data_IF_546277792551
#
_entry.id   IF_546277792551
#
_cell.length_a   1.000
_cell.length_b   1.000
_cell.length_c   1.000
_cell.angle_alpha   90.00
_cell.angle_beta   90.00
_cell.angle_gamma   90.00
#
_symmetry.space_group_name_H-M   'P 1'
#
loop_
_entity.id
_entity.type
_entity.pdbx_description
1 polymer ?
#
# COMPACT_ATOMS: atom_id res chain seq x y z
N UNK A 1 -66.65 9.21 -62.13
CA UNK A 1 -65.47 10.54 -62.90
C UNK A 1 -65.44 11.08 -61.66
N UNK A 2 -65.33 10.71 -60.18
CA UNK A 2 -65.00 11.37 -59.40
C UNK A 2 -63.59 10.58 -57.81
N UNK A 3 -63.00 9.54 -58.92
CA UNK A 3 -62.47 8.62 -57.80
C UNK A 3 -60.53 9.56 -58.39
N UNK A 4 -60.34 10.35 -59.36
CA UNK A 4 -59.10 10.46 -59.70
C UNK A 4 -58.54 12.10 -59.37
N UNK A 5 -59.22 12.79 -58.84
CA UNK A 5 -58.98 13.97 -57.96
C UNK A 5 -58.45 14.12 -56.61
N UNK A 6 -58.63 12.87 -56.05
CA UNK A 6 -57.73 12.87 -54.40
C UNK A 6 -56.47 11.79 -54.17
N UNK A 7 -56.05 11.14 -55.48
CA UNK A 7 -54.74 11.08 -55.61
C UNK A 7 -53.85 11.94 -55.43
N UNK A 8 -54.25 13.31 -56.01
CA UNK A 8 -52.95 13.86 -56.45
C UNK A 8 -52.64 15.14 -55.21
N UNK A 9 -53.75 15.09 -54.67
CA UNK A 9 -53.68 16.16 -53.41
C UNK A 9 -52.54 15.71 -51.97
N UNK A 10 -52.99 13.67 -51.97
CA UNK A 10 -51.88 13.45 -50.78
C UNK A 10 -50.42 12.91 -51.28
N UNK A 11 -50.27 13.24 -52.17
CA UNK A 11 -48.59 13.14 -53.00
C UNK A 11 -47.54 14.51 -52.84
N UNK A 12 -48.54 15.99 -52.79
CA UNK A 12 -47.96 17.01 -52.21
C UNK A 12 -47.81 17.08 -50.75
N UNK A 13 -48.61 17.06 -50.30
CA UNK A 13 -48.24 16.99 -48.91
C UNK A 13 -47.23 15.89 -47.81
N UNK A 14 -46.89 14.65 -48.66
CA UNK A 14 -45.72 14.03 -48.39
C UNK A 14 -44.20 14.22 -48.92
N UNK A 15 -44.79 15.37 -49.45
CA UNK A 15 -42.90 15.51 -50.23
C UNK A 15 -42.45 17.38 -49.42
N UNK A 16 -43.12 17.69 -48.58
CA UNK A 16 -43.28 19.18 -47.61
C UNK A 16 -42.52 18.56 -46.60
N UNK A 17 -42.40 17.26 -46.23
CA UNK A 17 -42.60 16.81 -44.64
C UNK A 17 -40.78 16.28 -44.31
N UNK A 18 -40.11 16.24 -45.40
CA UNK A 18 -38.48 16.12 -45.69
C UNK A 18 -37.49 17.19 -45.72
N UNK A 19 -37.58 18.16 -45.63
CA UNK A 19 -36.64 19.75 -45.05
C UNK A 19 -36.98 20.12 -44.00
N UNK A 20 -37.02 19.33 -43.02
CA UNK A 20 -36.31 19.90 -41.87
C UNK A 20 -34.77 19.52 -41.57
N UNK A 21 -34.19 20.33 -41.69
CA UNK A 21 -32.48 20.42 -41.71
C UNK A 21 -31.98 19.79 -40.52
N UNK A 22 -31.78 18.51 -39.95
CA UNK A 22 -31.32 17.45 -39.48
C UNK A 22 -30.16 18.36 -38.52
N UNK A 23 -30.59 19.45 -37.60
CA UNK A 23 -29.68 20.38 -36.86
C UNK A 23 -29.05 19.18 -36.03
N UNK A 24 -27.54 19.13 -36.62
CA UNK A 24 -26.59 18.71 -36.15
C UNK A 24 -26.50 19.53 -34.38
N UNK A 25 -27.20 18.21 -33.43
CA UNK A 25 -26.87 18.46 -32.10
C UNK A 25 -25.46 17.88 -32.02
N UNK A 26 -24.64 19.37 -32.13
CA UNK A 26 -23.41 19.10 -31.63
C UNK A 26 -23.55 18.37 -30.29
N UNK A 27 -23.15 17.16 -30.05
CA UNK A 27 -23.02 17.27 -28.32
C UNK A 27 -22.12 17.83 -28.12
N UNK A 28 -23.05 18.88 -26.76
CA UNK A 28 -21.50 19.76 -26.15
C UNK A 28 -20.66 18.72 -25.67
N UNK A 29 -19.52 19.26 -26.05
CA UNK A 29 -18.34 18.78 -25.24
C UNK A 29 -18.05 18.56 -23.89
N UNK A 30 -18.26 17.53 -23.35
CA UNK A 30 -18.41 17.82 -21.94
C UNK A 30 -17.19 18.24 -20.94
N UNK A 31 -17.59 19.45 -20.37
CA UNK A 31 -16.85 20.13 -19.64
C UNK A 31 -15.86 19.71 -18.97
N UNK A 32 -14.02 19.58 -19.11
CA UNK A 32 -13.26 19.13 -18.47
C UNK A 32 -13.26 19.49 -17.07
N UNK A 33 -14.00 18.44 -16.27
CA UNK A 33 -14.04 18.46 -14.84
C UNK A 33 -12.19 18.46 -13.90
N UNK A 34 -11.60 19.04 -13.30
CA UNK A 34 -10.99 19.60 -12.97
C UNK A 34 -11.21 19.11 -11.28
N UNK A 35 -10.66 17.82 -10.89
CA UNK A 35 -10.26 17.12 -9.62
C UNK A 35 -9.13 17.44 -8.36
N UNK A 36 -9.16 18.23 -7.59
CA UNK A 36 -7.77 18.13 -6.92
C UNK A 36 -7.56 16.68 -6.01
N UNK A 37 -6.39 16.28 -6.21
CA UNK A 37 -6.52 15.14 -4.75
C UNK A 37 -4.91 15.47 -4.64
N UNK A 38 -5.18 15.36 -2.82
CA UNK A 38 -4.26 15.63 -2.65
C UNK A 38 -3.36 14.07 -2.16
N UNK A 39 -2.12 14.24 -1.92
CA UNK A 39 -0.84 13.01 -2.03
C UNK A 39 -0.05 13.46 -0.97
N UNK A 40 -0.22 12.22 0.22
CA UNK A 40 0.53 12.52 1.62
C UNK A 40 1.44 11.63 1.18
N UNK A 41 3.14 11.82 1.09
CA UNK A 41 3.61 10.65 1.06
C UNK A 41 5.17 11.24 1.54
N UNK A 42 5.86 10.14 1.97
CA UNK A 42 7.07 10.37 2.48
C UNK A 42 8.24 10.81 1.13
N UNK A 43 8.50 11.68 0.73
CA UNK A 43 9.25 12.02 -0.50
C UNK A 43 11.07 12.39 -0.12
N UNK A 44 11.22 12.38 1.53
CA UNK A 44 12.13 12.93 1.70
C UNK A 44 12.26 12.14 3.45
N UNK A 45 14.01 11.88 3.99
CA UNK A 45 13.97 11.06 5.08
C UNK A 45 13.67 9.92 5.01
N UNK A 46 13.65 8.89 6.21
CA UNK A 46 13.14 6.94 6.58
C UNK A 46 11.74 7.28 5.63
N UNK A 47 11.98 5.84 4.83
CA UNK A 47 11.07 5.55 3.78
C UNK A 47 10.48 6.29 2.52
N UNK A 48 11.62 7.23 1.67
CA UNK A 48 11.30 7.97 0.92
C UNK A 48 11.12 7.04 -0.28
N UNK A 49 12.03 5.85 -0.50
CA UNK A 49 11.44 5.42 -1.61
C UNK A 49 9.93 4.88 -2.01
N UNK A 50 9.10 5.04 -0.70
CA UNK A 50 7.61 4.13 -0.76
C UNK A 50 7.22 5.12 -1.76
N UNK A 51 7.29 6.52 -0.79
CA UNK A 51 6.48 7.76 -0.96
C UNK A 51 6.87 8.25 -2.46
N UNK A 52 8.02 8.26 -2.77
CA UNK A 52 8.35 8.42 -4.55
C UNK A 52 7.99 7.75 -5.47
N UNK A 53 7.95 6.54 -5.10
CA UNK A 53 7.14 5.40 -6.36
C UNK A 53 5.72 5.44 -6.17
N UNK A 54 4.88 5.68 -4.82
CA UNK A 54 3.12 6.07 -4.55
C UNK A 54 2.99 7.52 -5.88
N UNK A 55 3.75 8.30 -5.52
CA UNK A 55 4.05 9.91 -6.58
C UNK A 55 3.98 9.27 -8.33
N UNK A 56 5.06 8.55 -8.10
CA UNK A 56 5.21 8.21 -9.65
C UNK A 56 3.69 7.30 -10.25
N UNK A 57 3.35 6.23 -9.63
CA UNK A 57 2.69 5.66 -9.84
C UNK A 57 1.18 6.55 -9.98
N UNK A 58 0.94 7.22 -9.16
CA UNK A 58 -0.28 8.05 -9.45
C UNK A 58 -0.37 8.71 -10.70
N UNK A 59 1.07 9.40 -11.25
CA UNK A 59 0.82 10.52 -12.21
C UNK A 59 0.97 9.35 -13.54
N UNK A 60 1.45 7.88 -13.26
CA UNK A 60 0.99 6.91 -14.44
C UNK A 60 -0.46 6.71 -14.48
N UNK A 61 -0.82 6.23 -13.67
CA UNK A 61 -2.53 6.33 -13.83
C UNK A 61 -3.22 7.28 -14.20
N UNK A 62 -2.72 8.18 -13.68
CA UNK A 62 -3.37 9.56 -14.22
C UNK A 62 -3.21 9.92 -15.72
N UNK A 63 -2.16 9.54 -16.38
CA UNK A 63 -1.74 9.17 -17.79
C UNK A 63 -2.98 8.29 -18.60
N UNK A 64 -2.87 7.04 -17.67
CA UNK A 64 -3.19 5.64 -18.46
C UNK A 64 -4.97 6.20 -18.82
N UNK A 65 -5.40 6.60 -17.56
CA UNK A 65 -7.07 7.16 -17.69
C UNK A 65 -7.28 8.11 -18.35
N UNK A 66 -6.38 9.05 -19.09
CA UNK A 66 -6.53 9.85 -20.13
C UNK A 66 -6.49 9.04 -21.17
N UNK A 67 -5.74 7.94 -21.33
CA UNK A 67 -5.30 7.15 -22.80
C UNK A 67 -6.02 6.57 -23.36
N UNK A 68 -7.13 5.76 -22.03
CA UNK A 68 -8.04 5.00 -22.27
C UNK A 68 -9.29 4.99 -23.02
N UNK A 69 -9.75 6.71 -22.85
CA UNK A 69 -10.97 6.81 -23.17
C UNK A 69 -11.12 8.16 -23.40
N UNK A 70 -10.08 8.90 -24.39
CA UNK A 70 -10.38 10.55 -24.23
C UNK A 70 -11.40 11.37 -24.44
N UNK A 71 -12.39 10.52 -25.18
CA UNK A 71 -13.33 11.25 -25.26
C UNK A 71 -14.37 11.02 -24.34
N UNK A 72 -14.74 10.05 -23.16
CA UNK A 72 -15.45 9.65 -22.52
C UNK A 72 -14.74 10.37 -21.20
N UNK A 73 -13.78 10.25 -20.93
CA UNK A 73 -13.48 10.76 -19.75
C UNK A 73 -13.21 11.99 -19.44
N UNK A 74 -14.02 12.81 -18.69
CA UNK A 74 -13.95 14.07 -18.48
C UNK A 74 -12.92 14.76 -17.45
N UNK A 75 -12.95 14.04 -16.44
CA UNK A 75 -11.63 14.46 -15.37
C UNK A 75 -10.55 14.69 -16.02
N UNK A 76 -9.89 15.63 -14.78
CA UNK A 76 -8.43 16.30 -15.21
C UNK A 76 -7.85 16.00 -13.43
N UNK A 77 -6.89 15.34 -13.17
CA UNK A 77 -6.06 15.11 -12.16
C UNK A 77 -5.28 16.35 -11.80
N UNK A 78 -5.58 17.15 -10.70
CA UNK A 78 -4.53 18.08 -10.16
C UNK A 78 -3.69 17.53 -9.00
N UNK A 79 -2.74 16.99 -8.69
CA UNK A 79 -2.31 16.00 -7.57
C UNK A 79 -1.35 17.41 -6.97
N UNK A 80 -2.24 17.51 -5.46
CA UNK A 80 -1.24 18.55 -4.98
C UNK A 80 -0.39 17.88 -3.56
N UNK A 81 0.71 17.49 -3.98
CA UNK A 81 1.71 16.88 -3.32
C UNK A 81 1.85 17.41 -1.72
N UNK A 82 2.22 16.65 -0.85
CA UNK A 82 2.46 17.28 0.62
C UNK A 82 3.69 16.09 1.04
N UNK A 83 5.08 16.80 0.87
CA UNK A 83 6.01 15.69 2.00
C UNK A 83 5.69 15.08 3.30
N UNK A 84 5.75 13.93 3.94
CA UNK A 84 5.13 14.28 5.21
C UNK A 84 6.12 13.83 5.55
N UNK A 85 7.13 13.46 5.09
CA UNK A 85 8.84 13.04 6.03
C UNK A 85 8.43 12.12 7.11
N UNK A 86 7.69 10.82 7.10
CA UNK A 86 7.20 10.01 8.02
C UNK A 86 6.98 10.72 9.30
N UNK A 87 6.14 11.78 9.28
CA UNK A 87 6.17 12.59 10.51
C UNK A 87 4.32 12.72 11.17
N UNK A 88 4.14 11.65 11.42
CA UNK A 88 2.61 12.32 11.97
C UNK A 88 1.91 13.59 12.07
N UNK A 89 2.83 14.60 12.91
CA UNK A 89 2.18 15.78 13.04
C UNK A 89 2.56 16.54 11.28
N UNK A 90 3.44 16.41 10.56
CA UNK A 90 3.85 17.43 9.31
C UNK A 90 2.76 16.59 8.67
N UNK A 91 2.25 15.22 8.83
CA UNK A 91 1.00 14.60 7.94
C UNK A 91 -0.41 15.67 8.14
N UNK A 92 -0.31 16.01 9.72
CA UNK A 92 -1.52 16.62 10.28
C UNK A 92 -1.48 17.82 9.80
N UNK A 93 -0.59 18.63 9.49
CA UNK A 93 -0.57 20.24 9.11
C UNK A 93 -0.89 19.90 7.77
N UNK A 94 -0.49 18.88 6.92
CA UNK A 94 -0.44 18.84 5.54
C UNK A 94 -1.99 18.69 4.89
N UNK A 95 -3.06 17.61 5.86
CA UNK A 95 -4.13 17.74 5.84
C UNK A 95 -4.87 18.52 5.57
N UNK A 96 -4.53 19.59 6.90
CA UNK A 96 -5.12 20.82 7.40
C UNK A 96 -5.10 21.83 5.93
N UNK A 97 -3.53 22.00 5.16
CA UNK A 97 -3.35 22.99 4.16
C UNK A 97 -3.75 22.41 2.89
N UNK A 98 -4.36 21.31 3.24
CA UNK A 98 -5.16 20.54 1.66
C UNK A 98 -6.65 20.69 1.58
N UNK A 99 -7.37 20.77 2.83
CA UNK A 99 -8.50 21.23 3.19
C UNK A 99 -8.56 22.75 2.92
N UNK A 100 -7.75 23.36 3.24
CA UNK A 100 -8.04 24.75 2.75
C UNK A 100 -8.14 24.99 2.01
N UNK A 101 -7.47 24.14 1.14
CA UNK A 101 -7.27 24.48 -0.45
C UNK A 101 -8.56 23.97 -1.58
N UNK A 102 -9.67 23.08 -0.84
CA UNK A 102 -10.82 22.45 -0.99
C UNK A 102 -10.49 21.34 -1.70
N UNK A 103 -9.80 20.22 -0.65
CA UNK A 103 -9.46 19.19 -1.46
C UNK A 103 -9.87 18.19 -0.66
N UNK A 104 -10.88 16.89 -1.23
CA UNK A 104 -12.02 16.22 -0.47
C UNK A 104 -11.12 14.49 -0.29
N UNK A 105 -10.73 14.63 -1.17
CA UNK A 105 -10.07 13.20 -1.53
C UNK A 105 -8.54 12.92 -1.31
N UNK A 106 -7.76 12.22 -0.53
CA UNK A 106 -6.28 12.25 -0.47
C UNK A 106 -6.15 10.51 -0.87
N UNK A 107 -5.08 10.33 -1.29
CA UNK A 107 -4.24 9.08 -1.24
C UNK A 107 -2.93 9.09 -1.03
N UNK A 108 -2.93 8.33 0.41
CA UNK A 108 -2.16 8.59 1.37
C UNK A 108 -2.11 8.75 2.62
N UNK A 109 -1.75 8.85 4.10
CA UNK A 109 -0.17 8.95 3.91
C UNK A 109 -0.40 7.37 4.34
N UNK A 110 1.15 6.27 3.59
CA UNK A 110 1.05 5.13 3.87
C UNK A 110 1.28 4.81 5.06
N UNK A 111 1.79 5.41 6.07
CA UNK A 111 2.14 4.78 7.41
C UNK A 111 1.13 4.70 8.34
N UNK A 112 0.99 3.68 9.57
CA UNK A 112 -0.25 3.97 10.22
C UNK A 112 -0.14 4.90 11.21
N UNK A 113 0.82 5.23 11.86
CA UNK A 113 0.58 6.67 12.54
C UNK A 113 0.61 7.92 12.20
N UNK A 114 0.73 8.20 10.60
CA UNK A 114 0.60 9.35 9.90
C UNK A 114 -0.87 9.20 10.48
N UNK A 115 -1.85 7.85 9.82
CA UNK A 115 -2.92 7.76 9.27
C UNK A 115 -3.93 8.23 10.70
N UNK A 116 -3.66 7.49 11.73
CA UNK A 116 -4.04 7.66 13.08
C UNK A 116 -4.08 9.22 13.91
N UNK A 117 -3.28 9.90 13.09
CA UNK A 117 -2.79 11.33 13.63
C UNK A 117 -3.98 12.24 12.84
N UNK A 118 -4.08 11.75 11.39
CA UNK A 118 -4.67 12.72 10.31
C UNK A 118 -6.50 12.36 10.66
N UNK A 119 -6.54 10.64 11.41
CA UNK A 119 -8.09 10.50 10.84
C UNK A 119 -9.36 11.45 11.68
N UNK A 120 -8.81 11.62 12.56
CA UNK A 120 -10.14 12.97 13.36
C UNK A 120 -10.31 14.08 12.43
N UNK A 121 -9.90 14.64 12.05
CA UNK A 121 -9.43 15.43 11.49
C UNK A 121 -10.56 15.18 9.58
N UNK A 122 -9.88 14.56 9.26
CA UNK A 122 -10.70 13.17 7.86
C UNK A 122 -11.79 13.49 8.48
N UNK A 123 -12.37 12.54 9.01
CA UNK A 123 -13.86 12.40 9.98
C UNK A 123 -14.71 13.50 10.02
N UNK A 124 -13.91 14.61 10.66
CA UNK A 124 -14.67 15.74 11.42
C UNK A 124 -14.94 16.88 9.85
N UNK A 125 -14.20 16.65 9.02
CA UNK A 125 -14.44 17.44 7.18
C UNK A 125 -14.82 16.89 6.53
N UNK A 126 -15.23 16.17 6.31
CA UNK A 126 -15.56 14.93 5.07
C UNK A 126 -14.42 15.47 3.86
N UNK A 127 -13.53 14.06 4.49
CA UNK A 127 -12.11 14.12 3.81
C UNK A 127 -12.14 12.75 3.35
N UNK A 128 -11.92 11.87 2.25
CA UNK A 128 -11.99 10.73 2.11
C UNK A 128 -10.68 10.25 2.10
N UNK A 129 -9.68 9.53 3.04
CA UNK A 129 -8.59 9.53 3.15
C UNK A 129 -8.15 8.10 2.26
N UNK A 130 -7.60 7.35 1.17
CA UNK A 130 -7.34 6.06 0.79
C UNK A 130 -5.78 6.32 0.86
N UNK A 131 -5.64 5.33 2.58
CA UNK A 131 -4.50 4.77 2.40
C UNK A 131 -3.68 3.70 1.37
N UNK A 132 -2.90 3.97 0.86
CA UNK A 132 -2.08 2.45 0.13
C UNK A 132 -0.90 1.34 0.91
N UNK A 133 -1.18 1.99 2.20
CA UNK A 133 -0.08 0.76 2.67
C UNK A 133 0.00 1.15 4.89
N UNK A 134 -1.22 1.49 4.95
CA UNK A 134 -1.77 1.28 6.54
C UNK A 134 -2.09 0.44 6.76
N UNK A 135 -1.19 -0.61 7.86
CA UNK A 135 -2.21 -1.82 7.82
C UNK A 135 -2.13 -2.21 8.93
N UNK A 136 -2.15 -1.19 9.98
CA UNK A 136 -2.06 -1.53 11.30
C UNK A 136 -3.81 -1.79 11.65
N UNK A 137 -4.04 -3.12 12.55
CA UNK A 137 -5.27 -3.43 12.70
C UNK A 137 -5.89 -2.79 13.95
N UNK A 138 -5.23 -1.81 14.48
CA UNK A 138 -6.14 -0.88 15.18
C UNK A 138 -7.20 0.41 15.04
N UNK A 139 -6.66 0.27 13.55
CA UNK A 139 -7.30 1.64 12.51
C UNK A 139 -8.60 0.46 11.42
N UNK A 140 -8.68 -0.86 11.99
CA UNK A 140 -9.82 -1.00 11.29
C UNK A 140 -11.35 -0.81 11.75
N UNK A 141 -11.47 0.87 11.59
CA UNK A 141 -12.89 1.11 12.48
C UNK A 141 -13.91 0.96 11.33
N UNK A 142 -15.13 0.19 11.31
CA UNK A 142 -16.12 0.63 10.37
C UNK A 142 -16.52 2.07 10.46
N UNK A 143 -16.76 2.27 9.39
CA UNK A 143 -17.83 3.93 9.23
C UNK A 143 -16.94 5.59 9.07
N UNK A 144 -16.30 5.06 9.47
CA UNK A 144 -14.79 6.20 9.16
C UNK A 144 -14.40 6.67 7.70
N UNK A 145 -13.88 7.80 7.33
CA UNK A 145 -13.46 8.29 6.02
C UNK A 145 -12.16 8.11 6.02
N UNK A 146 -11.70 6.68 6.75
CA UNK A 146 -10.40 5.94 5.90
C UNK A 146 -11.13 4.68 5.35
N UNK A 147 -10.20 4.41 4.21
CA UNK A 147 -10.20 3.33 3.23
C UNK A 147 -8.71 2.97 3.09
N UNK A 148 -8.58 1.49 2.99
CA UNK A 148 -7.11 0.62 3.17
C UNK A 148 -6.98 0.51 1.92
N UNK A 149 -6.04 0.68 0.58
CA UNK A 149 -5.96 -0.18 -0.48
C UNK A 149 -4.97 -0.90 -0.19
N UNK A 150 -4.54 -1.94 0.71
CA UNK A 150 -3.66 -2.58 1.22
C UNK A 150 -4.23 -3.81 2.39
N UNK A 151 -4.13 -5.38 2.35
CA UNK A 151 -3.84 -5.78 3.16
C UNK A 151 -4.01 -5.65 4.94
N UNK A 152 -4.36 -5.74 5.96
CA UNK A 152 -3.80 -5.58 6.95
C UNK A 152 -3.11 -6.49 7.97
N UNK A 153 -2.27 -6.34 8.90
CA UNK A 153 -1.52 -6.56 9.78
C UNK A 153 -1.66 -8.51 9.98
N UNK A 154 -3.10 -8.40 10.25
CA UNK A 154 -3.31 -9.74 10.46
C UNK A 154 -3.15 -10.67 9.39
N UNK A 155 -3.22 -10.45 8.24
CA UNK A 155 -3.44 -11.07 6.91
C UNK A 155 -1.74 -11.48 6.97
N UNK A 156 -0.87 -10.08 7.47
CA UNK A 156 0.71 -10.37 6.75
C UNK A 156 1.16 -11.30 7.89
N UNK A 157 0.45 -11.09 8.90
CA UNK A 157 1.10 -12.08 10.12
C UNK A 157 0.83 -13.87 9.61
N UNK A 158 -0.17 -14.11 9.35
CA UNK A 158 -0.73 -15.12 8.41
C UNK A 158 0.49 -15.70 7.84
N UNK A 159 1.38 -15.01 6.95
CA UNK A 159 2.02 -15.35 5.84
C UNK A 159 3.39 -15.52 6.56
N UNK A 160 3.29 -14.48 7.21
CA UNK A 160 5.06 -14.69 8.47
C UNK A 160 4.77 -15.77 9.33
N UNK A 161 3.82 -16.08 10.01
CA UNK A 161 3.69 -17.15 10.69
C UNK A 161 3.82 -18.70 9.73
N UNK A 162 3.62 -18.93 8.64
CA UNK A 162 3.54 -19.58 7.57
C UNK A 162 4.52 -20.45 7.35
N UNK A 163 5.73 -18.69 7.29
CA UNK A 163 7.14 -19.31 7.17
C UNK A 163 7.64 -19.16 8.01
N UNK A 164 7.69 -19.01 9.35
CA UNK A 164 8.58 -19.28 10.54
C UNK A 164 8.34 -20.78 11.18
N UNK A 165 6.65 -21.36 10.67
CA UNK A 165 6.75 -22.39 10.95
C UNK A 165 7.44 -23.67 9.72
N UNK A 166 7.63 -23.08 8.79
CA UNK A 166 8.07 -23.72 7.72
C UNK A 166 9.15 -23.98 7.64
N UNK A 167 10.12 -23.08 7.95
CA UNK A 167 11.49 -23.18 8.15
C UNK A 167 11.82 -23.69 9.99
N UNK A 168 10.84 -24.62 10.79
CA UNK A 168 10.83 -25.18 12.00
C UNK A 168 11.38 -24.11 13.00
N UNK A 169 10.82 -22.72 13.05
CA UNK A 169 10.88 -21.67 14.12
C UNK A 169 9.63 -22.08 15.09
N UNK A 170 10.36 -22.11 16.76
CA UNK A 170 8.94 -22.45 17.45
C UNK A 170 9.45 -21.31 18.71
N UNK A 171 10.87 -20.24 18.80
CA UNK A 171 10.46 -19.19 19.67
C UNK A 171 11.32 -17.80 18.46
N UNK A 172 10.24 -16.38 19.17
CA UNK A 172 10.60 -15.80 18.23
C UNK A 172 11.28 -14.66 19.46
N UNK A 173 12.05 -13.98 19.08
CA UNK A 173 12.60 -12.33 20.42
C UNK A 173 12.21 -11.70 19.52
N UNK A 174 11.12 -10.75 19.52
CA UNK A 174 11.31 -9.44 18.99
C UNK A 174 12.04 -8.45 19.29
N UNK A 175 12.30 -7.72 18.24
CA UNK A 175 12.43 -5.83 18.35
C UNK A 175 11.86 -5.14 17.41
N UNK A 176 10.95 -4.26 18.39
CA UNK A 176 10.11 -3.39 17.34
C UNK A 176 10.68 -1.74 17.57
N UNK A 177 9.95 -1.45 16.56
CA UNK A 177 9.48 0.14 16.90
C UNK A 177 8.24 0.56 17.70
N UNK A 178 8.40 1.65 18.63
CA UNK A 178 7.31 1.99 19.24
C UNK A 178 6.33 2.99 18.23
N UNK A 179 5.75 2.18 17.58
CA UNK A 179 4.81 2.83 17.04
C UNK A 179 2.93 2.36 16.18
N UNK A 180 1.88 2.89 15.95
CA UNK A 180 0.65 2.24 15.52
C UNK A 180 0.94 1.25 14.44
N UNK A 181 1.50 1.17 13.41
CA UNK A 181 2.11 -0.02 12.35
C UNK A 181 2.51 -0.95 13.25
N UNK A 182 4.03 -1.09 13.76
CA UNK A 182 5.06 -1.97 14.25
C UNK A 182 4.17 -2.42 15.51
N UNK A 183 3.60 -1.40 16.23
CA UNK A 183 2.78 -2.25 17.35
C UNK A 183 1.83 -3.54 17.46
N UNK A 184 1.28 -2.49 16.44
CA UNK A 184 -0.09 -3.70 15.80
C UNK A 184 0.60 -4.69 15.02
N UNK A 185 1.81 -4.73 14.28
CA UNK A 185 1.87 -5.76 13.49
C UNK A 185 3.13 -6.73 14.22
N UNK A 186 3.35 -6.46 15.28
CA UNK A 186 4.16 -7.24 16.60
C UNK A 186 2.99 -8.24 17.41
N UNK A 187 1.85 -7.18 17.93
CA UNK A 187 0.55 -7.93 18.85
C UNK A 187 -0.04 -8.98 17.46
N UNK A 188 -0.04 -8.96 16.36
CA UNK A 188 -0.77 -9.93 14.95
C UNK A 188 0.17 -11.16 15.13
N UNK A 189 1.15 -11.00 14.81
CA UNK A 189 2.57 -12.03 14.81
C UNK A 189 2.61 -12.34 15.58
N UNK A 190 2.50 -11.74 17.51
CA UNK A 190 2.56 -12.60 18.78
C UNK A 190 0.97 -13.17 18.68
N UNK A 191 0.29 -12.94 18.56
CA UNK A 191 -1.03 -13.52 19.15
C UNK A 191 -1.68 -14.60 17.97
N UNK A 192 -0.78 -14.80 16.61
CA UNK A 192 -1.11 -15.76 15.47
C UNK A 192 0.12 -16.43 15.86
N UNK A 193 1.10 -16.48 16.17
CA UNK A 193 2.50 -17.59 16.04
C UNK A 193 2.16 -18.45 17.81
N UNK A 194 1.66 -17.54 18.51
CA UNK A 194 1.11 -18.55 19.75
C UNK A 194 -0.10 -19.21 19.59
N UNK A 195 -1.09 -18.61 18.98
CA UNK A 195 -2.59 -19.84 18.37
C UNK A 195 -1.80 -20.96 17.87
N UNK A 196 -0.41 -21.46 17.27
CA UNK A 196 0.10 -22.40 16.55
C UNK A 196 1.33 -22.69 17.31
N UNK A 197 1.09 -22.47 18.70
CA UNK A 197 2.36 -23.24 19.53
C UNK A 197 3.83 -22.75 19.86
N UNK A 198 3.53 -21.19 19.39
CA UNK A 198 4.91 -21.06 19.08
C UNK A 198 5.33 -19.65 20.57
N UNK A 199 6.62 -19.81 20.89
CA UNK A 199 6.77 -18.91 22.01
C UNK A 199 7.03 -17.41 21.24
N UNK A 200 6.68 -16.48 21.92
CA UNK A 200 6.84 -15.04 22.20
C UNK A 200 7.38 -14.65 23.19
N UNK A 201 8.78 -14.07 23.13
CA UNK A 201 9.95 -13.71 24.31
C UNK A 201 9.21 -12.14 24.39
N UNK A 202 9.47 -11.63 26.05
CA UNK A 202 9.37 -10.01 26.02
C UNK A 202 9.83 -9.11 24.99
N UNK A 203 10.83 -9.79 23.84
CA UNK A 203 11.53 -8.64 23.40
C UNK A 203 12.30 -7.54 23.91
N UNK A 204 12.20 -6.48 22.63
CA UNK A 204 12.68 -4.96 22.50
C UNK A 204 11.90 -4.33 22.28
N UNK A 205 10.72 -2.95 22.66
CA UNK A 205 10.28 -2.10 21.76
C UNK A 205 11.41 -0.97 21.82
N UNK A 206 11.56 0.01 21.10
CA UNK A 206 12.39 0.35 21.05
C UNK A 206 11.71 1.97 20.79
N UNK A 207 11.99 3.49 21.14
CA UNK A 207 11.31 4.49 20.81
C UNK A 207 11.81 5.01 19.24
N UNK A 208 10.62 5.83 18.51
CA UNK A 208 10.60 6.20 17.32
C UNK A 208 11.53 7.34 17.18
N UNK A 209 12.65 8.17 18.16
CA UNK A 209 13.47 8.50 18.01
C UNK A 209 15.04 8.02 18.66
N UNK A 210 15.20 6.64 18.88
CA UNK A 210 16.11 6.12 19.17
C UNK A 210 17.02 6.00 17.75
N UNK A 211 18.35 6.65 17.89
CA UNK A 211 19.72 6.51 17.31
C UNK A 211 20.94 5.51 17.81
N UNK A 212 20.67 5.35 18.59
CA UNK A 212 21.56 4.37 19.51
C UNK A 212 20.68 2.84 20.02
N UNK A 213 21.14 1.68 18.92
CA UNK A 213 20.40 0.68 19.22
C UNK A 213 21.16 -0.54 19.77
N UNK A 214 22.48 -0.30 20.39
CA UNK A 214 23.19 -1.28 21.65
C UNK A 214 22.42 -1.77 22.59
N UNK A 215 21.50 -0.65 23.50
CA UNK A 215 20.83 -1.28 24.46
C UNK A 215 20.18 -2.02 23.79
N UNK A 216 19.29 -2.14 22.84
CA UNK A 216 18.49 -2.82 21.67
C UNK A 216 18.88 -4.52 22.02
N UNK A 217 19.93 -4.49 20.97
CA UNK A 217 20.62 -5.40 20.62
C UNK A 217 21.28 -6.72 21.82
N UNK A 218 21.66 -5.62 22.59
CA UNK A 218 22.61 -6.32 23.66
C UNK A 218 21.20 -7.29 24.31
N UNK A 219 19.90 -6.38 24.56
CA UNK A 219 18.39 -7.15 25.54
C UNK A 219 18.14 -7.93 24.69
N UNK A 220 18.04 -8.35 23.24
CA UNK A 220 17.77 -9.42 22.44
C UNK A 220 18.75 -10.24 22.55
N UNK A 221 19.89 -10.15 22.29
CA UNK A 221 21.33 -11.19 22.94
C UNK A 221 21.17 -11.62 24.15
N UNK A 222 20.82 -11.58 24.77
CA UNK A 222 21.01 -11.70 26.36
C UNK A 222 19.17 -12.88 26.52
N UNK A 223 18.15 -12.45 25.68
CA UNK A 223 17.49 -13.23 25.77
C UNK A 223 17.44 -14.24 25.06
N UNK A 224 18.60 -14.61 23.74
CA UNK A 224 18.82 -15.71 23.04
C UNK A 224 19.79 -16.23 23.96
N UNK A 225 20.40 -15.86 24.63
CA UNK A 225 21.47 -16.36 25.26
C UNK A 225 20.83 -17.00 26.35
N UNK A 226 20.23 -16.40 27.04
CA UNK A 226 19.25 -17.24 28.30
C UNK A 226 18.29 -18.74 27.80
N UNK A 227 17.57 -18.62 26.60
CA UNK A 227 17.13 -19.20 25.88
C UNK A 227 17.70 -20.39 25.53
N UNK A 228 19.10 -20.50 25.43
CA UNK A 228 20.06 -21.42 24.41
C UNK A 228 20.44 -21.91 25.73
N UNK A 229 20.99 -21.15 26.93
CA UNK A 229 21.22 -21.75 28.23
C UNK A 229 20.38 -22.30 28.65
N UNK A 230 18.74 -22.31 28.74
CA UNK A 230 18.04 -23.26 29.30
C UNK A 230 17.51 -24.59 28.10
N UNK A 231 18.56 -25.02 27.42
CA UNK A 231 18.72 -25.89 26.35
C UNK A 231 17.79 -25.69 25.30
N UNK A 232 17.16 -24.81 25.12
CA UNK A 232 16.72 -24.68 23.71
C UNK A 232 17.18 -24.65 22.60
N UNK A 233 17.31 -25.43 21.25
CA UNK A 233 18.30 -25.42 20.22
C UNK A 233 18.03 -24.47 19.51
N UNK A 234 19.47 -23.85 19.53
CA UNK A 234 19.42 -22.22 18.63
C UNK A 234 18.29 -22.16 17.35
N UNK A 235 18.71 -23.37 16.57
CA UNK A 235 18.16 -23.43 15.05
C UNK A 235 16.27 -23.46 14.90
N UNK A 236 15.87 -23.66 16.28
CA UNK A 236 14.22 -23.10 16.42
C UNK A 236 14.27 -21.90 17.29
N UNK A 237 15.47 -21.03 17.10
CA UNK A 237 15.05 -19.81 18.12
C UNK A 237 15.18 -18.62 16.89
N UNK A 238 14.61 -17.12 16.78
CA UNK A 238 14.53 -16.78 15.72
C UNK A 238 14.73 -15.02 16.03
N UNK A 239 14.89 -13.88 15.98
CA UNK A 239 14.63 -12.42 15.96
C UNK A 239 13.69 -11.99 15.38
N UNK A 240 12.45 -11.66 14.94
CA UNK A 240 11.92 -10.81 14.72
C UNK A 240 11.60 -9.08 14.73
N UNK A 241 12.23 -8.83 13.69
CA UNK A 241 12.36 -7.59 13.62
C UNK A 241 11.67 -6.40 12.71
N UNK A 242 10.45 -5.81 13.32
CA UNK A 242 9.81 -4.59 12.83
C UNK A 242 10.00 -3.28 12.55
N UNK A 243 10.61 -3.12 11.71
CA UNK A 243 11.30 -1.45 11.62
C UNK A 243 10.71 -0.92 10.50
N UNK A 244 11.61 0.66 10.09
CA UNK A 244 11.45 0.95 9.06
C UNK A 244 12.89 1.10 8.62
N UNK A 245 13.72 2.31 7.86
CA UNK A 245 15.05 2.08 7.36
C UNK A 245 16.17 2.17 8.50
N UNK A 246 15.53 2.12 9.53
CA UNK A 246 16.66 2.09 11.12
C UNK A 246 17.01 0.95 11.03
N UNK A 247 16.52 -0.53 10.58
CA UNK A 247 17.03 -1.31 10.47
C UNK A 247 18.23 -1.17 10.23
N UNK A 248 19.03 -0.66 8.97
CA UNK A 248 20.50 -0.30 9.00
C UNK A 248 21.22 0.13 10.32
N UNK A 249 20.84 0.89 10.85
CA UNK A 249 21.41 0.99 12.35
C UNK A 249 21.33 0.26 12.98
N UNK A 250 19.95 -0.76 13.18
CA UNK A 250 19.90 -1.96 14.23
C UNK A 250 21.04 -3.14 13.52
N UNK A 251 21.03 -3.07 12.10
CA UNK A 251 22.04 -4.35 11.97
C UNK A 251 23.42 -3.67 12.25
N UNK A 252 24.08 -2.67 12.01
CA UNK A 252 25.27 -1.77 12.21
C UNK A 252 25.35 -2.15 13.90
N UNK A 253 24.28 -2.32 14.72
CA UNK A 253 24.37 -2.60 16.06
C UNK A 253 24.89 -3.88 16.89
N UNK A 254 23.94 -4.98 15.56
CA UNK A 254 23.85 -5.85 15.39
C UNK A 254 24.88 -7.29 15.31
N UNK A 255 25.83 -6.30 14.07
CA UNK A 255 26.44 -7.19 13.32
C UNK A 255 27.49 -7.78 14.01
N UNK A 256 28.21 -7.15 15.11
CA UNK A 256 29.60 -7.38 15.65
C UNK A 256 29.12 -8.41 17.33
N UNK A 257 27.69 -8.72 17.60
CA UNK A 257 27.49 -9.48 18.34
C UNK A 257 27.20 -10.98 17.75
N UNK A 258 28.16 -11.70 18.15
CA UNK A 258 28.20 -12.95 18.03
C UNK A 258 26.87 -14.10 18.14
N UNK A 259 26.02 -13.84 19.00
CA UNK A 259 24.78 -14.44 19.15
C UNK A 259 23.92 -14.08 18.39
N UNK A 260 23.57 -12.19 17.92
CA UNK A 260 22.92 -12.37 17.03
C UNK A 260 23.05 -12.55 15.83
N UNK A 261 24.49 -12.22 15.12
CA UNK A 261 24.91 -12.93 13.78
C UNK A 261 24.71 -14.44 13.23
N UNK A 262 24.56 -15.63 14.92
CA UNK A 262 24.39 -16.58 14.12
C UNK A 262 22.68 -17.19 14.68
N UNK A 263 22.19 -16.33 14.96
CA UNK A 263 20.88 -16.28 14.74
C UNK A 263 20.06 -15.61 13.20
N UNK A 264 18.96 -16.66 13.14
CA UNK A 264 18.19 -16.45 11.66
C UNK A 264 17.04 -15.02 12.19
N UNK A 265 16.86 -14.50 11.67
CA UNK A 265 16.48 -12.85 11.34
C UNK A 265 15.17 -13.02 10.19
N UNK A 266 14.24 -12.31 11.04
CA UNK A 266 12.98 -12.23 9.63
C UNK A 266 12.48 -10.74 10.40
N UNK A 267 11.80 -10.17 9.48
CA UNK A 267 11.60 -9.17 9.18
C UNK A 267 10.27 -8.70 8.98
N UNK A 268 9.70 -7.54 8.40
CA UNK A 268 8.29 -6.95 8.08
C UNK A 268 8.13 -6.19 6.67
N UNK A 269 6.92 -5.91 6.22
CA UNK A 269 6.31 -4.96 5.20
C UNK A 269 7.49 -3.47 5.58
N UNK A 270 7.66 -2.86 6.51
CA UNK A 270 8.30 -1.76 6.56
C UNK A 270 9.71 -1.42 6.15
N UNK A 271 10.54 -2.40 5.82
CA UNK A 271 11.93 -2.79 5.53
C UNK A 271 12.30 -3.08 4.10
N UNK A 272 10.70 -4.22 3.42
CA UNK A 272 10.97 -5.00 2.07
C UNK A 272 11.06 -3.82 1.10
N UNK A 273 12.10 -3.87 0.24
CA UNK A 273 12.49 -3.24 -0.61
C UNK A 273 13.21 -2.22 -0.18
N UNK A 274 14.05 -2.02 0.88
CA UNK A 274 14.25 -0.71 1.41
C UNK A 274 15.61 -0.42 0.44
N UNK A 275 15.52 0.87 -0.38
CA UNK A 275 16.91 1.30 -0.93
C UNK A 275 17.98 1.69 -0.22
N UNK A 276 17.44 2.26 1.40
CA UNK A 276 18.92 2.42 2.33
C UNK A 276 19.14 0.96 2.48
N UNK A 277 18.13 0.07 3.13
CA UNK A 277 19.02 -1.31 3.29
C UNK A 277 20.45 -1.16 1.99
N UNK A 278 19.99 -2.03 1.12
CA UNK A 278 20.87 -2.08 -0.26
C UNK A 278 21.94 -1.49 -0.13
N UNK A 279 21.64 0.06 0.13
CA UNK A 279 22.49 0.52 -0.21
C UNK A 279 23.61 1.12 1.05
N UNK A 280 23.29 0.29 1.90
CA UNK A 280 24.57 0.36 3.06
C UNK A 280 24.75 -1.07 2.95
N UNK A 281 26.23 -1.59 2.80
CA UNK A 281 27.17 -2.92 2.15
C UNK A 281 27.39 -3.91 3.59
N UNK A 282 27.30 -3.09 4.70
CA UNK A 282 27.40 -3.63 5.61
C UNK A 282 26.16 -4.20 6.43
N UNK A 283 25.11 -2.86 6.65
CA UNK A 283 23.92 -3.70 7.12
C UNK A 283 23.28 -4.66 6.16
N UNK A 284 23.52 -4.58 4.57
CA UNK A 284 23.17 -5.16 3.73
C UNK A 284 23.73 -7.15 3.69
N UNK A 285 25.05 -6.87 4.10
CA UNK A 285 25.69 -7.65 4.47
C UNK A 285 25.21 -8.42 5.40
N UNK A 286 25.44 -7.87 6.31
CA UNK A 286 24.54 -8.62 7.58
C UNK A 286 23.70 -9.25 7.34
N UNK A 287 22.13 -8.44 7.01
CA UNK A 287 20.87 -8.83 6.25
C UNK A 287 20.70 -10.40 5.41
N UNK A 288 21.67 -10.36 4.23
CA UNK A 288 22.24 -11.21 3.79
C UNK A 288 22.79 -12.68 4.46
N UNK A 289 23.49 -12.39 5.57
CA UNK A 289 23.90 -13.79 6.08
C UNK A 289 22.85 -14.25 7.34
N UNK A 290 22.28 -13.46 7.80
CA UNK A 290 21.36 -13.81 8.85
C UNK A 290 20.03 -14.25 8.11
N UNK A 291 20.00 -14.16 7.25
CA UNK A 291 18.97 -14.73 5.79
C UNK A 291 17.86 -13.69 5.60
N UNK A 292 16.67 -13.05 6.78
CA UNK A 292 15.84 -11.98 7.01
C UNK A 292 15.27 -12.14 5.64
N UNK A 293 14.42 -12.58 5.44
CA UNK A 293 13.15 -12.55 4.80
C UNK A 293 12.26 -11.36 5.35
N UNK A 294 11.52 -10.90 4.40
CA UNK A 294 10.42 -9.63 4.64
C UNK A 294 9.46 -9.92 4.02
N UNK A 295 8.56 -9.99 4.80
CA UNK A 295 7.07 -10.20 3.97
C UNK A 295 6.31 -8.69 3.64
N UNK A 296 5.82 -8.38 2.67
CA UNK A 296 5.06 -7.47 1.85
C UNK A 296 3.85 -7.94 1.24
N UNK A 297 2.91 -6.64 1.05
CA UNK A 297 1.94 -7.49 0.33
C UNK A 297 2.76 -7.36 -1.26
N UNK A 298 1.87 -8.72 -1.69
CA UNK A 298 2.51 -9.25 -3.15
C UNK A 298 2.02 -8.79 -4.23
N UNK A 299 2.47 -9.05 -4.95
CA UNK A 299 1.31 -8.91 -6.38
C UNK A 299 0.93 -10.27 -7.13
N UNK A 300 -0.20 -10.27 -7.37
CA UNK A 300 -0.58 -11.82 -8.50
C UNK A 300 0.42 -12.15 -9.42
N UNK A 301 1.01 -13.46 -9.54
CA UNK A 301 1.98 -13.19 -10.49
C UNK A 301 1.27 -13.61 -12.15
N UNK A 302 -0.15 -14.28 -12.02
CA UNK A 302 -1.27 -14.57 -12.66
C UNK A 302 -1.27 -12.61 -13.50
N UNK A 303 -1.29 -11.91 -13.21
CA UNK A 303 -1.64 -10.55 -13.59
C UNK A 303 -0.59 -9.99 -14.01
N UNK A 304 0.67 -10.82 -14.02
CA UNK A 304 2.15 -10.19 -14.30
C UNK A 304 2.05 -9.10 -15.58
N UNK A 305 1.68 -9.75 -16.38
CA UNK A 305 1.18 -9.33 -18.10
C UNK A 305 0.52 -7.05 -17.48
N UNK A 306 -0.31 -7.46 -16.58
CA UNK A 306 -0.87 -6.22 -16.12
C UNK A 306 0.12 -5.09 -15.17
N UNK A 307 0.50 -5.97 -14.06
CA UNK A 307 1.60 -4.72 -13.23
C UNK A 307 3.11 -4.47 -13.81
N UNK A 308 3.60 -5.16 -14.40
CA UNK A 308 4.86 -5.63 -14.86
C UNK A 308 5.34 -3.98 -15.53
N UNK A 309 4.64 -4.07 -16.69
CA UNK A 309 5.19 -2.14 -17.47
C UNK A 309 5.01 -1.14 -16.65
N UNK A 310 3.61 -1.04 -15.77
CA UNK A 310 3.54 0.34 -14.81
C UNK A 310 4.75 -0.04 -13.48
N UNK A 311 5.22 -1.19 -12.80
CA UNK A 311 6.41 -1.55 -12.11
C UNK A 311 7.82 -1.04 -12.78
N UNK A 312 7.77 -1.26 -14.31
CA UNK A 312 9.06 -1.04 -15.10
C UNK A 312 9.15 0.20 -15.32
N UNK A 313 7.66 1.28 -15.66
CA UNK A 313 8.17 2.64 -15.72
C UNK A 313 7.94 3.21 -14.60
N UNK A 314 7.47 3.16 -13.29
CA UNK A 314 7.89 3.55 -11.97
C UNK A 314 9.42 3.69 -11.91
N UNK A 315 10.16 2.40 -11.46
CA UNK A 315 11.30 1.94 -11.30
C UNK A 315 12.57 3.07 -12.45
N UNK A 316 11.98 3.16 -13.80
CA UNK A 316 12.20 3.87 -14.71
C UNK A 316 12.19 5.65 -14.73
N UNK A 317 11.49 6.15 -13.79
CA UNK A 317 11.24 7.18 -13.31
C UNK A 317 11.99 7.74 -11.96
N UNK A 318 12.12 6.56 -11.18
CA UNK A 318 12.47 7.16 -9.52
C UNK A 318 13.15 6.62 -9.19
N UNK A 319 14.43 5.38 -10.01
CA UNK A 319 15.13 4.49 -10.09
C UNK A 319 15.46 3.51 -8.85
N UNK A 320 13.98 3.87 -8.42
CA UNK A 320 13.67 2.35 -7.30
C UNK A 320 12.31 1.32 -7.63
N UNK A 321 12.83 0.47 -7.05
CA UNK A 321 11.96 -0.95 -7.57
C UNK A 321 10.60 -0.41 -6.95
N UNK A 322 9.30 -0.36 -7.22
CA UNK A 322 8.55 -0.15 -6.34
C UNK A 322 7.85 -1.62 -5.96
N UNK A 323 7.05 -1.33 -4.66
CA UNK A 323 6.48 -2.18 -3.80
C UNK A 323 4.95 -2.19 -4.43
N UNK A 324 4.07 -3.13 -3.44
CA UNK A 324 2.77 -3.38 -4.21
C UNK A 324 1.77 -2.23 -3.55
N UNK A 325 2.54 -1.34 -2.67
CA UNK A 325 1.77 -0.43 -1.82
C UNK A 325 1.38 0.48 -3.23
N UNK A 326 2.57 1.11 -4.18
CA UNK A 326 2.62 1.89 -4.98
C UNK A 326 1.65 1.81 -6.16
N UNK A 327 1.93 0.60 -6.22
CA UNK A 327 0.74 0.12 -7.69
C UNK A 327 -0.60 -0.10 -6.89
N UNK A 328 -1.10 -0.31 -5.93
CA UNK A 328 -2.34 0.39 -4.98
C UNK A 328 -2.53 1.41 -5.11
N UNK A 329 -1.53 2.60 -5.06
CA UNK A 329 -2.34 3.78 -5.21
C UNK A 329 -2.70 3.86 -6.83
N UNK A 330 -1.92 3.60 -7.45
CA UNK A 330 -2.03 3.44 -9.14
C UNK A 330 -3.71 3.16 -9.04
N UNK A 331 -4.13 1.58 -8.70
CA UNK A 331 -5.64 1.18 -8.73
C UNK A 331 -6.76 1.97 -7.96
N UNK A 332 -6.30 2.54 -6.86
CA UNK A 332 -6.69 3.33 -6.21
C UNK A 332 -7.46 4.57 -6.94
N UNK A 333 -6.70 4.80 -7.43
CA UNK A 333 -7.06 6.75 -8.45
C UNK A 333 -7.49 5.46 -9.58
N UNK A 334 -7.59 5.00 -10.18
CA UNK A 334 -8.66 4.54 -11.37
C UNK A 334 -9.73 4.25 -10.25
N UNK A 335 -10.42 3.56 -8.95
CA UNK A 335 -11.74 3.68 -8.84
C UNK A 335 -11.87 4.83 -8.46
N UNK A 336 -10.85 5.89 -7.90
CA UNK A 336 -11.78 7.26 -7.69
C UNK A 336 -12.12 7.53 -9.52
N UNK A 337 -11.38 7.31 -10.18
CA UNK A 337 -11.71 7.39 -11.47
C UNK A 337 -13.50 6.99 -11.72
N UNK A 338 -13.57 5.59 -11.60
CA UNK A 338 -14.81 5.40 -11.72
C UNK A 338 -15.95 5.79 -10.73
N UNK A 339 -15.57 6.15 -9.51
CA UNK A 339 -16.55 6.84 -8.48
C UNK A 339 -17.02 8.31 -8.95
N UNK A 340 -16.29 9.44 -9.70
CA UNK A 340 -16.38 10.27 -10.27
C UNK A 340 -17.28 10.30 -11.54
N UNK A 341 -17.41 9.19 -12.11
CA UNK A 341 -18.28 9.19 -13.86
C UNK A 341 -20.16 9.03 -12.88
N UNK A 342 -19.86 8.77 -12.01
CA UNK A 342 -21.21 8.75 -11.08
C UNK A 342 -21.82 10.14 -10.86
N UNK A 343 -23.22 10.69 -11.33
CA UNK A 343 -23.68 11.91 -11.72
C UNK A 343 -23.76 12.66 -10.38
N UNK A 344 -23.09 13.59 -10.24
CA UNK A 344 -23.08 14.64 -8.78
C UNK A 344 -22.70 14.43 -7.88
N UNK A 345 -21.66 12.88 -8.10
CA UNK A 345 -20.67 12.45 -6.89
C UNK A 345 -19.96 13.19 -6.02
N UNK A 346 -19.30 14.12 -6.50
CA UNK A 346 -18.52 15.37 -5.28
C UNK A 346 -19.81 16.41 -4.82
N UNK A 347 -20.90 16.43 -5.29
CA UNK A 347 -21.66 17.26 -4.60
C UNK A 347 -22.06 17.12 -2.81
N UNK A 348 -22.18 15.51 -2.66
CA UNK A 348 -22.33 14.95 -1.48
C UNK A 348 -21.20 14.08 -1.25
N UNK A 349 -20.59 14.45 -0.23
CA UNK A 349 -19.69 13.28 0.63
C UNK A 349 -19.58 11.74 0.86
N UNK A 350 -20.68 11.85 1.57
CA UNK A 350 -21.30 10.39 1.92
C UNK A 350 -21.93 9.26 0.54
N UNK A 351 -22.28 10.35 -0.36
CA UNK A 351 -22.45 9.34 -1.57
C UNK A 351 -21.19 9.13 -2.73
N UNK A 352 -20.71 10.26 -2.82
CA UNK A 352 -19.33 9.65 -3.15
C UNK A 352 -18.44 8.70 -2.83
N UNK A 353 -18.87 8.70 -0.86
CA UNK A 353 -17.60 7.59 -0.27
C UNK A 353 -18.21 6.18 -0.60
N UNK A 354 -19.96 6.38 -0.63
CA UNK A 354 -20.92 4.51 -1.15
C UNK A 354 -20.40 4.46 -2.57
N UNK A 355 -20.21 5.39 -3.61
CA UNK A 355 -19.94 5.25 -5.05
C UNK A 355 -18.45 4.82 -5.19
N UNK A 356 -17.39 5.32 -4.10
CA UNK A 356 -16.48 4.95 -4.32
C UNK A 356 -15.96 3.26 -3.90
N UNK A 357 -16.91 3.19 -2.77
CA UNK A 357 -16.92 1.65 -1.99
C UNK A 357 -17.42 0.86 -3.03
N UNK A 358 -18.15 0.78 -3.77
CA UNK A 358 -19.07 0.05 -4.66
C UNK A 358 -18.52 -0.21 -5.97
N UNK A 359 -17.67 0.62 -6.54
CA UNK A 359 -16.59 1.13 -7.28
C UNK A 359 -15.97 0.03 -7.00
N UNK A 360 -14.75 0.12 -5.89
CA UNK A 360 -13.60 -0.78 -4.87
C UNK A 360 -14.33 -2.21 -5.04
N UNK A 361 -15.49 -2.80 -5.13
CA UNK A 361 -15.95 -4.17 -4.55
C UNK A 361 -15.90 -4.90 -6.12
N UNK A 362 -16.07 -4.41 -7.41
CA UNK A 362 -16.33 -4.74 -8.75
C UNK A 362 -14.97 -4.58 -9.24
N UNK A 363 -13.85 -3.46 -8.80
CA UNK A 363 -12.43 -3.45 -9.70
C UNK A 363 -11.57 -4.36 -9.51
N UNK A 364 -11.34 -4.62 -10.36
CA UNK A 364 -10.00 -5.94 -10.85
C UNK A 364 -9.15 -4.76 -11.60
N UNK A 365 -8.26 -4.35 -10.37
CA UNK A 365 -6.86 -3.74 -10.47
C UNK A 365 -5.97 -4.26 -10.99
N UNK A 366 -4.68 -3.62 -10.82
CA UNK A 366 -3.49 -4.54 -11.61
C UNK A 366 -2.84 -5.09 -10.43
N UNK A 367 -3.01 -4.71 -9.15
CA UNK A 367 -2.85 -5.76 -7.61
C UNK A 367 -3.82 -6.18 -7.68
N UNK A 368 -4.78 -7.24 -8.31
CA UNK A 368 -6.15 -7.71 -7.97
C UNK A 368 -7.24 -7.22 -7.76
N UNK A 369 -7.98 -8.30 -6.74
CA UNK A 369 -9.33 -7.44 -6.13
C UNK A 369 -9.32 -6.59 -5.62
N UNK A 370 -9.76 -5.19 -5.55
CA UNK A 370 -9.56 -3.96 -4.96
C UNK A 370 -10.85 -3.90 -3.48
N UNK A 371 -11.93 -5.06 -3.55
CA UNK A 371 -12.62 -4.93 -2.76
C UNK A 371 -12.41 -5.03 -0.97
N UNK A 372 -13.03 -3.96 -0.58
CA UNK A 372 -13.10 -3.32 0.98
C UNK A 372 -13.89 -4.52 1.84
N UNK A 373 -13.32 -5.01 2.81
CA UNK A 373 -14.34 -5.00 3.80
C UNK A 373 -15.20 -4.57 4.49
N UNK A 374 -16.01 -4.65 6.10
CA UNK A 374 -16.93 -3.50 6.48
C UNK A 374 -16.01 -2.46 7.19
N UNK A 375 -14.65 -2.64 7.78
CA UNK A 375 -13.74 -1.67 7.98
C UNK A 375 -13.22 -0.56 7.33
N UNK A 376 -13.71 -1.06 5.52
CA UNK A 376 -12.90 -0.05 4.86
C UNK A 376 -11.68 -0.44 3.96
N UNK A 377 -11.05 -1.64 4.78
CA UNK A 377 -9.84 -2.49 4.17
C UNK A 377 -9.95 -3.55 3.39
N UNK A 378 -8.97 -3.59 2.69
CA UNK A 378 -8.88 -4.32 0.97
C UNK A 378 -8.89 -5.86 1.92
N UNK A 379 -10.23 -6.71 1.56
CA UNK A 379 -10.19 -7.98 1.64
C UNK A 379 -9.12 -9.13 1.99
N UNK A 380 -8.55 -8.75 0.34
CA UNK A 380 -7.37 -9.83 -0.08
C UNK A 380 -6.61 -9.58 -0.50
N UNK A 381 -5.39 -10.19 -0.23
CA UNK A 381 -4.00 -9.83 -0.59
C UNK A 381 -2.85 -11.27 -0.01
N UNK A 382 -2.10 -11.19 -1.89
CA UNK A 382 -1.10 -12.14 -1.76
C UNK A 382 -0.02 -11.42 -0.63
N UNK A 383 0.97 -12.54 -0.15
CA UNK A 383 2.13 -11.83 0.13
C UNK A 383 3.18 -12.33 -0.60
N UNK A 384 4.98 -11.27 -0.72
CA UNK A 384 5.45 -12.00 -1.06
C UNK A 384 6.77 -11.62 0.12
N UNK A 385 7.75 -12.83 0.13
CA UNK A 385 8.88 -12.09 0.93
C UNK A 385 9.85 -12.34 -0.19
N UNK A 386 10.35 -10.78 0.56
CA UNK A 386 12.12 -10.82 -0.05
C UNK A 386 13.18 -10.70 1.02
N UNK A 387 14.32 -11.20 0.38
CA UNK A 387 15.52 -10.82 1.26
C UNK A 387 16.38 -10.24 0.08
N UNK A 388 17.57 -9.75 1.42
CA UNK A 388 18.72 -9.19 0.58
C UNK A 388 19.68 -10.13 0.28
N UNK A 389 20.54 -10.09 -0.92
CA UNK A 389 21.23 -11.28 -1.51
C UNK A 389 22.39 -10.78 -2.12
N UNK A 390 23.52 -10.81 -2.46
CA UNK A 390 24.83 -10.47 -2.95
C UNK A 390 24.63 -11.25 -4.64
N UNK A 391 24.40 -10.10 -5.37
CA UNK A 391 24.46 -10.52 -6.92
C UNK A 391 25.45 -9.61 -7.80
N UNK A 392 25.96 -9.98 -8.19
CA UNK A 392 26.93 -9.78 -9.65
C UNK A 392 27.56 -8.14 -8.94
N UNK A 393 28.30 -9.09 -7.14
CA UNK A 393 28.96 -7.48 -6.42
C UNK A 393 28.25 -6.76 -5.70
N UNK A 394 26.90 -6.31 -5.62
CA UNK A 394 25.99 -5.53 -5.26
C UNK A 394 25.00 -6.56 -4.51
N UNK A 395 24.45 -6.00 -3.57
CA UNK A 395 23.32 -6.21 -2.67
C UNK A 395 22.13 -5.91 -3.23
N UNK A 396 21.22 -7.02 -3.45
CA UNK A 396 20.02 -7.07 -4.25
C UNK A 396 18.67 -7.20 -3.13
N UNK A 397 17.67 -7.01 -3.54
CA UNK A 397 16.47 -7.55 -2.88
C UNK A 397 16.32 -8.51 -3.50
N UNK A 398 15.36 -9.74 -3.50
CA UNK A 398 15.39 -11.37 -4.25
C UNK A 398 14.15 -11.70 -3.70
N UNK A 399 13.42 -11.97 -4.41
CA UNK A 399 12.13 -12.95 -3.98
C UNK A 399 12.22 -13.91 -3.53
N UNK A 400 12.41 -14.23 -2.46
CA UNK A 400 12.56 -15.88 -1.45
C UNK A 400 11.26 -16.84 -1.33
N UNK A 401 10.38 -16.34 -1.01
CA UNK A 401 8.65 -16.81 -0.56
C UNK A 401 7.49 -16.07 -1.64
N UNK A 402 6.30 -16.97 -1.49
CA UNK A 402 5.12 -16.11 -1.31
C UNK A 402 4.36 -16.92 -0.81
N UNK A 403 3.47 -16.29 -0.44
CA UNK A 403 2.21 -17.10 0.63
C UNK A 403 0.70 -16.04 -0.64
N UNK A 404 -0.20 -17.43 -0.92
CA UNK A 404 -0.98 -16.74 -1.67
C UNK A 404 -2.49 -18.08 -1.06
N UNK A 405 -3.31 -17.13 -0.95
CA UNK A 405 -4.69 -17.92 -0.41
C UNK A 405 -4.29 -19.14 0.31
N UNK A 406 -3.43 -18.99 1.46
CA UNK A 406 -3.20 -20.08 2.53
C UNK A 406 -2.20 -21.28 2.26
N UNK A 407 -1.44 -20.85 0.84
CA UNK A 407 -0.22 -21.91 0.44
C UNK A 407 0.75 -20.40 0.96
N UNK A 408 2.28 -21.27 1.23
CA UNK A 408 3.18 -20.97 1.13
C UNK A 408 4.26 -21.41 0.14
N UNK A 409 4.80 -20.73 -0.65
CA UNK A 409 5.20 -21.41 -1.54
C UNK A 409 6.95 -20.78 -1.43
N UNK A 410 8.10 -21.26 -1.08
CA UNK A 410 9.74 -20.75 -0.94
C UNK A 410 10.34 -21.27 -2.33
N UNK A 411 11.24 -20.73 -2.67
CA UNK A 411 11.72 -20.52 -4.51
C UNK A 411 13.35 -20.83 -3.90
#
# INVERSE_FOLDING_TARGET
>A
MKIRVMFRVIACALLLALLIPAAKVEAAKPSKQRVKIGVLATLTGSGFSLGRNTVAALRIAAADIQNIHPQYNPVRYRFLVRDTQHDPSRALNAIQDLHARGVKIIIGPQTSSEVAMIKPFADAHDILVISQGSTASSLAIPGDNILRFCPNDRREAEALVALLQHDGIRTIVPLWRNDAGNNGLHDSVKIRFQALGGRVTSGFRYETNTSNFSGATNAVASQIGTLIGSGINPSVVAVYLAAFDEAVDVFHSAQDNPTLANTTWYGSDGVALSAALTGDSSAAGFAASVGYPNPIFGLPDALRNRWQPISDEIEARTGITPDAFALSAYDALFVVNLALQHPKSLKNFDRFKTEFIEEAEHYQGVTGSTALDAAGDRETGDFDFWAVRLRNGSYKWVRVAAYSNGILRVF
#
